data_IF_493222534143
#
_entry.id   IF_493222534143
#
_cell.length_a   1.000
_cell.length_b   1.000
_cell.length_c   1.000
_cell.angle_alpha   90.00
_cell.angle_beta   90.00
_cell.angle_gamma   90.00
#
_symmetry.space_group_name_H-M   'P 1'
#
loop_
_entity.id
_entity.type
_entity.pdbx_description
1 polymer ?
2 non-polymer ?
3 non-polymer ?
4 water ?
#
# COMPACT_ATOMS: atom_id res chain seq x y z
N UNK A 1 6.89 1.43 -7.12
CA UNK A 1 5.44 1.39 -7.02
C UNK A 1 4.94 2.17 -5.81
N UNK A 2 4.25 3.27 -6.09
CA UNK A 2 3.62 4.06 -5.05
C UNK A 2 2.21 3.54 -4.84
N UNK A 3 1.74 2.76 -5.82
CA UNK A 3 0.46 2.08 -5.72
C UNK A 3 0.59 0.59 -5.95
N UNK A 4 -0.26 -0.20 -5.27
CA UNK A 4 -0.27 -1.64 -5.52
C UNK A 4 -0.64 -1.89 -6.97
N UNK A 5 -0.33 -3.08 -7.46
CA UNK A 5 -0.76 -3.49 -8.78
C UNK A 5 -2.21 -3.91 -8.62
N UNK A 6 -2.92 -4.10 -9.72
CA UNK A 6 -4.29 -4.57 -9.62
C UNK A 6 -5.35 -3.48 -9.60
N UNK A 7 -6.17 -3.46 -8.56
CA UNK A 7 -7.35 -2.60 -8.54
C UNK A 7 -7.03 -1.13 -8.31
N UNK A 8 -6.51 -0.82 -7.12
CA UNK A 8 -6.15 0.56 -6.80
C UNK A 8 -4.70 0.80 -7.17
N UNK A 9 -4.42 0.79 -8.47
CA UNK A 9 -3.06 0.74 -8.95
C UNK A 9 -2.61 2.03 -9.62
N UNK A 10 -3.55 2.95 -9.83
CA UNK A 10 -3.28 4.16 -10.58
C UNK A 10 -3.18 5.38 -9.68
N UNK A 11 -1.95 5.90 -9.50
CA UNK A 11 -1.64 7.05 -8.64
C UNK A 11 -2.07 8.40 -9.23
N UNK A 12 -2.92 9.08 -8.47
CA UNK A 12 -3.52 10.33 -8.89
C UNK A 12 -3.42 11.29 -7.73
N UNK A 13 -3.36 12.58 -8.04
CA UNK A 13 -3.41 13.60 -7.02
C UNK A 13 -4.84 14.10 -6.97
N UNK A 14 -5.49 13.92 -5.83
CA UNK A 14 -6.90 14.25 -5.68
C UNK A 14 -7.18 15.14 -4.48
N UNK A 15 -8.08 16.11 -4.67
CA UNK A 15 -8.43 17.06 -3.62
C UNK A 15 -8.78 16.38 -2.30
N UNK A 16 -9.56 15.31 -2.38
CA UNK A 16 -9.98 14.60 -1.17
C UNK A 16 -10.50 13.19 -1.50
N UNK A 17 -10.53 12.32 -0.50
CA UNK A 17 -11.09 10.97 -0.65
C UNK A 17 -12.36 10.87 0.18
N UNK A 18 -13.49 10.98 -0.50
CA UNK A 18 -14.79 10.90 0.15
C UNK A 18 -15.08 9.49 0.67
N UNK A 19 -15.39 9.39 1.96
CA UNK A 19 -15.66 8.10 2.60
C UNK A 19 -14.48 7.15 2.44
N UNK A 20 -13.31 7.72 2.19
CA UNK A 20 -12.11 6.93 2.00
C UNK A 20 -12.25 5.99 0.81
N UNK A 21 -13.17 6.30 -0.10
CA UNK A 21 -13.43 5.45 -1.24
C UNK A 21 -13.52 6.24 -2.54
N UNK A 22 -13.96 7.49 -2.46
CA UNK A 22 -14.21 8.26 -3.68
C UNK A 22 -13.26 9.44 -3.83
N UNK A 23 -12.36 9.33 -4.79
CA UNK A 23 -11.37 10.36 -5.04
C UNK A 23 -12.02 11.44 -5.86
N UNK A 24 -12.03 12.66 -5.32
CA UNK A 24 -12.74 13.76 -5.95
C UNK A 24 -11.75 14.82 -6.38
N UNK A 25 -12.02 15.42 -7.54
CA UNK A 25 -11.11 16.38 -8.17
C UNK A 25 -9.70 15.80 -8.34
N UNK A 26 -9.61 14.70 -9.09
CA UNK A 26 -8.35 14.01 -9.32
C UNK A 26 -7.70 14.41 -10.65
N UNK A 27 -6.41 14.73 -10.61
CA UNK A 27 -5.63 14.97 -11.81
C UNK A 27 -4.27 14.26 -11.70
N UNK A 28 -3.81 13.67 -12.79
CA UNK A 28 -2.63 12.80 -12.76
C UNK A 28 -1.34 13.57 -12.55
N UNK A 29 -0.37 12.96 -11.85
CA UNK A 29 0.94 13.56 -11.61
C UNK A 29 1.54 14.15 -12.88
N UNK A 30 2.28 15.24 -12.72
CA UNK A 30 2.91 15.90 -13.85
C UNK A 30 4.37 15.50 -13.92
N UNK A 31 4.89 14.98 -12.82
CA UNK A 31 6.24 14.42 -12.80
C UNK A 31 6.22 12.90 -12.57
N UNK A 32 7.40 12.31 -12.43
CA UNK A 32 7.49 10.87 -12.19
C UNK A 32 7.43 10.58 -10.70
N UNK A 33 6.49 9.72 -10.29
CA UNK A 33 6.27 9.46 -8.88
C UNK A 33 6.67 8.04 -8.47
N UNK A 34 7.94 7.87 -8.11
CA UNK A 34 8.49 6.53 -7.87
C UNK A 34 8.68 6.18 -6.39
N UNK A 35 8.47 7.14 -5.50
CA UNK A 35 8.43 6.84 -4.07
C UNK A 35 7.28 7.57 -3.38
N UNK A 36 6.99 7.18 -2.14
CA UNK A 36 5.88 7.75 -1.40
C UNK A 36 6.04 9.21 -1.08
N UNK A 37 7.28 9.64 -0.85
CA UNK A 37 7.58 11.04 -0.57
C UNK A 37 7.41 11.86 -1.82
N UNK A 38 8.01 11.39 -2.90
CA UNK A 38 7.87 12.00 -4.22
C UNK A 38 6.39 12.16 -4.59
N UNK A 39 5.66 11.06 -4.58
CA UNK A 39 4.23 11.07 -4.81
C UNK A 39 3.54 12.10 -3.90
N UNK A 40 3.74 11.98 -2.59
CA UNK A 40 3.04 12.84 -1.64
C UNK A 40 3.31 14.34 -1.85
N UNK A 41 4.58 14.72 -1.79
CA UNK A 41 4.97 16.12 -1.96
C UNK A 41 4.48 16.71 -3.29
N UNK A 42 4.56 15.91 -4.36
CA UNK A 42 4.09 16.32 -5.68
C UNK A 42 2.60 16.65 -5.68
N UNK A 43 1.86 16.02 -4.77
CA UNK A 43 0.43 16.25 -4.67
C UNK A 43 0.14 17.41 -3.72
N UNK A 44 0.84 17.44 -2.59
CA UNK A 44 0.62 18.49 -1.60
C UNK A 44 1.03 19.85 -2.14
N UNK A 45 1.73 19.84 -3.27
CA UNK A 45 2.11 21.07 -3.96
C UNK A 45 0.98 21.52 -4.88
N UNK A 46 0.26 20.54 -5.42
CA UNK A 46 -0.90 20.79 -6.27
C UNK A 46 -2.17 21.05 -5.47
N UNK A 47 -2.05 21.09 -4.15
CA UNK A 47 -3.22 21.21 -3.30
C UNK A 47 -4.07 19.95 -3.41
N UNK A 48 -3.41 18.84 -3.72
CA UNK A 48 -4.04 17.52 -3.79
C UNK A 48 -3.45 16.57 -2.74
N UNK A 49 -4.11 15.42 -2.57
CA UNK A 49 -3.58 14.33 -1.76
C UNK A 49 -3.17 13.21 -2.71
N UNK A 50 -2.15 12.41 -2.33
CA UNK A 50 -1.83 11.23 -3.14
C UNK A 50 -2.78 10.07 -2.91
N UNK A 51 -3.46 9.65 -3.97
CA UNK A 51 -4.35 8.50 -3.91
C UNK A 51 -3.97 7.50 -4.99
N UNK A 52 -4.38 6.25 -4.78
CA UNK A 52 -4.23 5.19 -5.76
C UNK A 52 -5.62 4.78 -6.25
N UNK A 53 -5.87 4.94 -7.54
CA UNK A 53 -7.23 4.84 -8.05
C UNK A 53 -7.41 3.74 -9.09
N UNK A 54 -8.67 3.38 -9.33
CA UNK A 54 -8.97 2.22 -10.17
C UNK A 54 -8.85 2.52 -11.68
N UNK A 55 -8.43 3.74 -12.01
CA UNK A 55 -8.22 4.15 -13.40
C UNK A 55 -7.20 5.28 -13.47
N UNK A 56 -6.46 5.39 -14.59
CA UNK A 56 -5.40 6.40 -14.70
C UNK A 56 -5.94 7.77 -15.12
N UNK A 57 -7.22 7.82 -15.47
CA UNK A 57 -7.89 9.03 -15.95
C UNK A 57 -8.19 10.02 -14.83
N UNK A 58 -8.23 11.31 -15.17
CA UNK A 58 -8.22 12.38 -14.18
C UNK A 58 -9.59 12.81 -13.61
N UNK A 59 -10.36 13.58 -14.38
CA UNK A 59 -11.46 14.34 -13.79
C UNK A 59 -12.84 13.75 -14.00
N UNK A 60 -13.42 13.31 -12.88
CA UNK A 60 -14.53 12.38 -12.85
C UNK A 60 -14.30 11.62 -11.55
N UNK A 61 -15.27 11.60 -10.65
CA UNK A 61 -15.04 10.92 -9.38
C UNK A 61 -14.87 9.42 -9.63
N UNK A 62 -14.01 8.79 -8.85
CA UNK A 62 -13.71 7.38 -9.04
C UNK A 62 -13.15 6.75 -7.76
N UNK A 63 -13.18 5.43 -7.68
CA UNK A 63 -12.72 4.75 -6.48
C UNK A 63 -11.21 4.89 -6.29
N UNK A 64 -10.80 5.19 -5.06
CA UNK A 64 -9.40 5.41 -4.72
C UNK A 64 -9.18 4.95 -3.30
N UNK A 65 -7.92 4.78 -2.93
CA UNK A 65 -7.52 4.58 -1.54
C UNK A 65 -6.26 5.41 -1.35
N UNK A 66 -5.97 5.79 -0.11
CA UNK A 66 -4.81 6.62 0.11
C UNK A 66 -3.53 5.83 -0.09
N UNK A 67 -2.46 6.52 -0.47
CA UNK A 67 -1.13 5.92 -0.58
C UNK A 67 -0.62 5.53 0.81
N UNK A 68 0.14 4.45 0.92
CA UNK A 68 0.54 4.00 2.25
C UNK A 68 1.58 4.93 2.89
N UNK A 69 1.60 4.96 4.22
CA UNK A 69 2.47 5.86 4.96
C UNK A 69 1.81 7.21 5.14
N UNK A 70 1.41 7.81 4.02
CA UNK A 70 0.88 9.18 3.99
C UNK A 70 -0.40 9.36 4.81
N UNK B 1 4.42 4.07 7.96
CA UNK B 1 3.75 2.79 7.77
C UNK B 1 4.27 2.10 6.51
N UNK B 2 4.23 0.77 6.54
CA UNK B 2 4.60 -0.05 5.40
C UNK B 2 3.39 -0.89 5.01
N UNK B 3 2.32 -0.72 5.78
CA UNK B 3 1.04 -1.36 5.51
C UNK B 3 -0.04 -0.28 5.45
N UNK B 4 -1.16 -0.57 4.76
CA UNK B 4 -2.25 0.40 4.85
C UNK B 4 -2.83 0.41 6.25
N UNK B 5 -3.91 1.16 6.43
CA UNK B 5 -4.67 1.07 7.66
C UNK B 5 -6.06 0.57 7.26
N UNK B 6 -6.89 0.26 8.23
CA UNK B 6 -8.16 -0.34 7.89
C UNK B 6 -8.06 -1.83 8.07
N UNK B 7 -8.05 -2.58 6.98
CA UNK B 7 -8.11 -4.04 7.06
C UNK B 7 -6.74 -4.73 7.08
N UNK B 8 -5.99 -4.60 5.99
CA UNK B 8 -4.66 -5.21 5.88
C UNK B 8 -3.58 -4.32 6.47
N UNK B 9 -3.54 -4.23 7.79
CA UNK B 9 -2.67 -3.26 8.44
C UNK B 9 -1.74 -3.90 9.45
N UNK B 10 -1.32 -5.13 9.20
CA UNK B 10 -0.34 -5.81 10.03
C UNK B 10 0.73 -6.43 9.18
N UNK B 11 1.98 -5.94 9.32
CA UNK B 11 3.14 -6.51 8.64
C UNK B 11 3.52 -7.82 9.30
N UNK B 12 3.70 -8.85 8.48
CA UNK B 12 4.11 -10.16 8.96
C UNK B 12 4.96 -10.72 7.85
N UNK B 13 5.92 -11.57 8.22
CA UNK B 13 6.74 -12.23 7.22
C UNK B 13 6.15 -13.61 6.98
N UNK B 14 5.82 -13.91 5.73
CA UNK B 14 5.17 -15.16 5.39
C UNK B 14 5.86 -15.85 4.24
N UNK B 15 5.81 -17.17 4.21
CA UNK B 15 6.48 -17.94 3.17
C UNK B 15 5.92 -17.64 1.79
N UNK B 16 4.60 -17.54 1.71
CA UNK B 16 3.93 -17.24 0.46
C UNK B 16 2.56 -16.62 0.74
N UNK B 17 1.90 -16.16 -0.32
CA UNK B 17 0.54 -15.63 -0.23
C UNK B 17 -0.33 -16.42 -1.20
N UNK B 18 -0.86 -17.54 -0.72
CA UNK B 18 -1.76 -18.36 -1.51
C UNK B 18 -2.93 -17.54 -2.08
N UNK B 19 -3.08 -17.59 -3.40
CA UNK B 19 -4.14 -16.89 -4.12
C UNK B 19 -4.03 -15.38 -3.99
N UNK B 20 -2.91 -14.92 -3.44
CA UNK B 20 -2.69 -13.50 -3.16
C UNK B 20 -3.55 -13.06 -2.00
N UNK B 21 -4.11 -14.04 -1.29
CA UNK B 21 -5.04 -13.78 -0.21
C UNK B 21 -4.61 -14.39 1.11
N UNK B 22 -4.11 -15.61 1.06
CA UNK B 22 -3.89 -16.35 2.28
C UNK B 22 -2.41 -16.44 2.62
N UNK B 23 -2.02 -15.82 3.73
CA UNK B 23 -0.64 -15.80 4.16
C UNK B 23 -0.31 -17.07 4.91
N UNK B 24 0.72 -17.77 4.46
CA UNK B 24 1.04 -19.08 4.98
C UNK B 24 2.47 -19.11 5.49
N UNK B 25 2.65 -19.72 6.66
CA UNK B 25 3.97 -19.83 7.28
C UNK B 25 4.50 -18.42 7.51
N UNK B 26 3.84 -17.71 8.42
CA UNK B 26 4.15 -16.33 8.77
C UNK B 26 4.87 -16.25 10.11
N UNK B 27 5.57 -15.14 10.34
CA UNK B 27 6.14 -14.86 11.64
C UNK B 27 5.97 -13.38 11.96
N UNK B 28 5.84 -13.07 13.24
CA UNK B 28 5.76 -11.69 13.67
C UNK B 28 7.12 -11.02 13.41
N UNK B 29 7.11 -9.79 12.88
CA UNK B 29 8.43 -9.17 12.74
C UNK B 29 9.13 -9.10 14.09
N UNK B 30 10.44 -9.29 14.07
CA UNK B 30 11.21 -9.26 15.30
C UNK B 30 11.86 -7.89 15.46
N UNK B 31 12.04 -7.19 14.34
CA UNK B 31 12.54 -5.81 14.36
C UNK B 31 11.45 -4.79 13.95
N UNK B 32 11.76 -3.50 14.06
CA UNK B 32 10.81 -2.47 13.67
C UNK B 32 11.01 -2.12 12.21
N UNK B 33 9.99 -2.38 11.40
CA UNK B 33 10.08 -2.16 9.95
C UNK B 33 9.27 -0.94 9.51
N UNK B 34 9.94 0.14 9.15
CA UNK B 34 9.22 1.38 8.85
C UNK B 34 9.43 1.90 7.44
N UNK B 35 10.16 1.14 6.62
CA UNK B 35 10.17 1.37 5.18
C UNK B 35 9.92 0.03 4.47
N UNK B 36 9.61 0.08 3.19
CA UNK B 36 9.36 -1.13 2.42
C UNK B 36 10.62 -1.91 2.08
N UNK B 37 11.76 -1.21 2.02
CA UNK B 37 13.04 -1.85 1.75
C UNK B 37 13.49 -2.63 2.97
N UNK B 38 13.29 -2.04 4.15
CA UNK B 38 13.63 -2.65 5.42
C UNK B 38 12.75 -3.85 5.74
N UNK B 39 11.47 -3.75 5.38
CA UNK B 39 10.51 -4.83 5.62
C UNK B 39 10.91 -6.09 4.87
N UNK B 40 11.06 -6.01 3.56
CA UNK B 40 11.40 -7.22 2.84
C UNK B 40 12.83 -7.62 3.10
N UNK B 41 13.63 -6.67 3.58
CA UNK B 41 14.99 -6.97 4.04
C UNK B 41 14.96 -7.80 5.33
N UNK B 42 14.06 -7.45 6.25
CA UNK B 42 13.88 -8.23 7.47
C UNK B 42 13.18 -9.57 7.22
N UNK B 43 12.40 -9.65 6.15
CA UNK B 43 11.71 -10.89 5.84
C UNK B 43 12.62 -11.82 5.06
N UNK B 44 13.37 -11.27 4.12
CA UNK B 44 14.27 -12.09 3.31
C UNK B 44 15.24 -12.80 4.24
N UNK B 45 15.43 -12.23 5.43
CA UNK B 45 16.29 -12.83 6.45
C UNK B 45 15.56 -13.98 7.12
N UNK B 46 14.72 -14.65 6.34
CA UNK B 46 13.88 -15.73 6.83
C UNK B 46 13.41 -16.56 5.64
N UNK B 47 13.70 -16.07 4.43
CA UNK B 47 13.21 -16.68 3.21
C UNK B 47 11.73 -16.35 3.07
N UNK B 48 11.31 -15.34 3.82
CA UNK B 48 9.92 -14.90 3.88
C UNK B 48 9.60 -13.70 2.96
N UNK B 49 8.30 -13.50 2.72
CA UNK B 49 7.81 -12.34 1.98
C UNK B 49 7.12 -11.36 2.93
N UNK B 50 7.34 -10.06 2.71
CA UNK B 50 6.63 -9.04 3.48
C UNK B 50 5.16 -8.99 3.08
N UNK B 51 4.26 -9.24 4.02
CA UNK B 51 2.83 -9.15 3.74
C UNK B 51 2.11 -8.22 4.71
N UNK B 52 0.91 -7.81 4.32
CA UNK B 52 0.07 -6.97 5.16
C UNK B 52 -1.24 -7.70 5.47
N UNK B 53 -1.43 -8.05 6.74
CA UNK B 53 -2.43 -9.05 7.08
C UNK B 53 -3.45 -8.54 8.10
N UNK B 54 -4.62 -9.18 8.11
CA UNK B 54 -5.76 -8.73 8.90
C UNK B 54 -5.58 -8.82 10.43
N UNK B 55 -4.55 -9.53 10.89
CA UNK B 55 -4.30 -9.60 12.33
C UNK B 55 -2.82 -9.66 12.67
N UNK B 56 -2.48 -9.32 13.93
CA UNK B 56 -1.13 -9.39 14.51
C UNK B 56 -0.65 -10.82 14.84
N UNK B 57 -1.60 -11.74 15.03
CA UNK B 57 -1.31 -13.14 15.32
C UNK B 57 -0.74 -13.82 14.08
N UNK B 58 0.29 -14.64 14.26
CA UNK B 58 0.95 -15.30 13.12
C UNK B 58 0.70 -16.82 13.06
N UNK B 59 0.13 -17.38 14.13
CA UNK B 59 -0.22 -18.79 14.14
C UNK B 59 -1.63 -19.00 13.59
N UNK B 60 -1.75 -19.87 12.59
CA UNK B 60 -2.97 -20.05 11.80
C UNK B 60 -2.99 -19.13 10.59
N UNK B 61 -3.28 -19.70 9.42
CA UNK B 61 -3.29 -18.94 8.18
C UNK B 61 -4.21 -17.72 8.25
N UNK B 62 -3.91 -16.74 7.41
CA UNK B 62 -4.46 -15.40 7.51
C UNK B 62 -4.76 -14.84 6.14
N UNK B 63 -5.61 -13.82 6.12
CA UNK B 63 -5.87 -13.06 4.92
C UNK B 63 -4.76 -12.02 4.85
N UNK B 64 -4.04 -12.00 3.74
CA UNK B 64 -2.87 -11.14 3.64
C UNK B 64 -2.83 -10.52 2.27
N UNK B 65 -2.16 -9.37 2.19
CA UNK B 65 -2.03 -8.59 0.97
C UNK B 65 -0.54 -8.38 0.79
N UNK B 66 -0.07 -8.52 -0.43
CA UNK B 66 1.33 -8.36 -0.71
C UNK B 66 1.72 -6.97 -0.25
N UNK B 67 2.92 -6.82 0.32
CA UNK B 67 3.38 -5.52 0.78
C UNK B 67 3.61 -4.57 -0.39
N UNK B 68 3.35 -3.28 -0.20
CA UNK B 68 3.66 -2.31 -1.25
C UNK B 68 5.00 -1.65 -0.94
N UNK B 69 5.88 -1.64 -1.94
CA UNK B 69 7.24 -1.18 -1.75
C UNK B 69 8.15 -2.37 -1.96
N UNK B 70 7.54 -3.56 -1.99
CA UNK B 70 8.27 -4.81 -2.19
C UNK B 70 7.86 -5.49 -3.51
X LIG C 1 -17.73 14.78 3.48
X LIG C 1 -17.77 15.01 4.92
X LIG C 1 -18.22 15.99 2.84
X LIG C 1 -16.35 14.46 3.10
X LIG C 1 -18.64 13.70 3.11
X LIG D 1 -16.93 16.12 -8.15
X LIG D 1 -17.78 15.34 -7.28
X LIG D 1 -17.06 17.53 -7.81
X LIG D 1 -15.52 15.76 -8.00
X LIG D 1 -17.26 15.87 -9.56
X LIG E 1 -8.85 3.77 6.27
X LIG E 1 -10.02 4.48 5.74
X LIG E 1 -8.80 3.90 7.73
X LIG E 1 -8.98 2.37 5.89
X LIG E 1 -7.61 4.33 5.73
X LIG F 1 -7.28 -1.70 3.72
X LIG F 1 -8.50 -1.38 4.42
X LIG F 1 -7.65 -2.49 2.54
X LIG F 1 -6.59 -0.46 3.31
X LIG F 1 -6.41 -2.45 4.59
X LIG F 1 -8.91 -3.04 2.49
X LIG F 1 -9.89 -5.37 -3.84
X LIG F 1 -8.62 -5.37 -4.62
X LIG F 1 -7.46 -5.34 -3.69
X LIG F 1 -6.34 -4.57 -4.31
X LIG F 1 -6.70 -3.12 -4.35
X LIG F 1 -5.86 -2.34 -3.38
X LIG F 1 -6.12 -2.74 -1.96
X LIG F 1 -7.57 -2.59 -1.64
X LIG F 1 -7.80 -2.69 -0.16
X LIG F 1 -9.25 -2.97 0.08
X LIG F 1 -9.69 -2.42 1.39
#
# INVERSE_FOLDING_TARGET
AVCPTGLFSNPLCCATNVLDLIGVDCKTPTIAVDTGAIFQAHCASKGSKPLCCVAPVADQALLCQKAIGTF
AVCPTGLFSNPLCCATNVLDLIGVDCKTPTIAVDTGAIFQAHCASKGSKPLCCVAPVADQALLCQKAIGTF
SO4 S O1 O2 O3 O4
SO4 S O1 O2 O3 O4
SO4 S O1 O2 O3 O4
SDS S O1S O2S O3S O4 C1 C2 C3 C4 C5 C6 C7 C8 C9 C10 C11 C12
#
